data_IF_379297455179
#
_entry.id   IF_379297455179
#
_cell.length_a   1.000
_cell.length_b   1.000
_cell.length_c   1.000
_cell.angle_alpha   90.00
_cell.angle_beta   90.00
_cell.angle_gamma   90.00
#
_symmetry.space_group_name_H-M   'P 1'
#
loop_
_entity.id
_entity.type
_entity.pdbx_description
1 polymer ?
#
# COMPACT_ATOMS: atom_id res chain seq x y z
N UNK A 1 3.13 -4.71 -7.53
CA UNK A 1 1.59 -3.89 -8.09
C UNK A 1 1.90 -2.49 -7.64
N UNK A 2 2.35 -1.97 -6.71
CA UNK A 2 2.27 -0.26 -6.25
C UNK A 2 3.44 0.25 -6.72
N UNK A 3 4.38 -0.46 -6.15
CA UNK A 3 5.65 -0.51 -6.90
C UNK A 3 5.87 0.08 -8.49
N UNK A 4 5.44 -0.52 -9.21
CA UNK A 4 4.81 -0.71 -10.93
C UNK A 4 4.55 0.56 -11.30
N UNK A 5 3.53 0.61 -10.39
CA UNK A 5 2.51 1.70 -10.59
C UNK A 5 3.50 3.25 -10.39
N UNK A 6 4.12 3.38 -9.67
CA UNK A 6 5.25 4.79 -9.67
C UNK A 6 5.78 5.01 -10.58
N UNK A 7 6.69 3.82 -11.15
CA UNK A 7 7.78 4.13 -12.32
C UNK A 7 6.78 4.83 -13.67
N UNK A 8 5.27 4.11 -13.92
CA UNK A 8 4.87 4.40 -15.17
C UNK A 8 3.34 5.06 -15.19
N UNK A 9 2.96 5.55 -13.90
CA UNK A 9 1.64 6.21 -13.63
C UNK A 9 0.94 5.80 -14.66
N UNK A 10 1.16 4.83 -15.46
CA UNK A 10 0.01 4.15 -16.58
C UNK A 10 -0.04 2.49 -16.41
N UNK A 11 -1.47 2.52 -16.90
CA UNK A 11 -2.27 1.51 -16.65
C UNK A 11 -1.56 0.33 -18.08
N UNK A 12 -1.49 0.67 -18.91
CA UNK A 12 -0.68 -0.53 -19.85
C UNK A 12 -0.12 -1.40 -18.95
N UNK A 13 1.10 -0.99 -18.15
CA UNK A 13 1.73 -2.19 -17.40
C UNK A 13 0.90 -3.21 -16.90
N UNK A 14 -0.34 -2.78 -16.16
CA UNK A 14 -1.40 -3.78 -15.51
C UNK A 14 -2.26 -4.43 -16.71
N UNK A 15 -2.80 -3.76 -17.61
CA UNK A 15 -3.22 -4.36 -19.13
C UNK A 15 -2.63 -5.57 -19.80
N UNK A 16 -1.25 -5.34 -19.96
CA UNK A 16 0.26 -6.62 -19.91
C UNK A 16 0.20 -7.35 -19.26
N UNK A 17 -0.38 -7.49 -18.16
CA UNK A 17 -0.22 -8.46 -16.84
C UNK A 17 -1.84 -8.87 -16.75
N UNK A 18 -2.96 -8.83 -17.46
CA UNK A 18 -4.29 -9.45 -17.33
C UNK A 18 -4.86 -8.33 -15.96
N UNK A 19 -4.70 -7.10 -15.65
CA UNK A 19 -5.68 -6.51 -14.71
C UNK A 19 -5.97 -5.04 -15.45
N UNK A 20 -7.12 -4.99 -15.00
CA UNK A 20 -8.27 -4.27 -15.69
C UNK A 20 -8.53 -2.85 -14.41
N UNK A 21 -8.40 -2.66 -12.76
CA UNK A 21 -8.91 -2.39 -12.25
C UNK A 21 -9.25 -0.89 -11.88
N UNK A 22 -8.10 -0.29 -12.79
CA UNK A 22 -7.64 0.52 -12.64
C UNK A 22 -8.10 1.72 -14.04
N UNK A 23 -8.51 0.81 -14.79
CA UNK A 23 -8.93 1.10 -16.42
C UNK A 23 -10.07 2.48 -16.15
N UNK A 24 -11.22 2.02 -15.40
CA UNK A 24 -11.98 3.85 -15.35
C UNK A 24 -11.68 4.85 -14.61
N UNK A 25 -10.39 5.03 -13.94
CA UNK A 25 -9.57 6.21 -13.43
C UNK A 25 -8.28 6.10 -14.40
N UNK A 26 -8.62 5.59 -15.13
CA UNK A 26 -7.25 6.57 -16.16
C UNK A 26 -7.69 7.27 -17.00
N UNK A 27 -6.95 8.44 -17.54
CA UNK A 27 -6.87 9.35 -18.66
C UNK A 27 -6.83 8.46 -19.90
N UNK A 28 -7.40 9.25 -21.24
CA UNK A 28 -6.97 8.84 -22.54
C UNK A 28 -5.82 8.52 -23.12
N UNK A 29 -4.77 8.85 -21.86
CA UNK A 29 -3.66 8.31 -22.20
C UNK A 29 -3.20 6.87 -21.47
N UNK A 30 -3.89 6.61 -20.63
CA UNK A 30 -3.82 5.66 -19.75
C UNK A 30 -3.02 6.05 -18.25
N UNK A 31 -3.26 7.68 -17.95
CA UNK A 31 -2.51 7.66 -16.99
C UNK A 31 -3.30 7.82 -15.77
N UNK A 32 -2.60 7.77 -14.53
CA UNK A 32 -3.13 7.81 -13.21
C UNK A 32 -2.73 9.16 -12.85
N UNK A 33 -1.95 9.89 -12.98
CA UNK A 33 -1.78 11.14 -12.21
C UNK A 33 -0.94 10.15 -11.28
N UNK A 34 -0.42 11.69 -9.35
CA UNK A 34 0.50 11.39 -8.97
C UNK A 34 0.03 10.40 -7.49
N UNK A 35 -0.60 8.94 -8.20
CA UNK A 35 -1.29 8.22 -6.73
C UNK A 35 -0.32 7.43 -6.57
N UNK A 36 -0.71 7.02 -5.02
CA UNK A 36 0.01 5.98 -3.96
C UNK A 36 1.23 6.07 -4.28
N UNK A 37 1.81 5.44 -5.15
CA UNK A 37 3.42 5.00 -5.49
C UNK A 37 4.26 5.48 -5.87
N UNK A 38 3.42 7.10 -6.53
CA UNK A 38 4.30 8.59 -7.05
C UNK A 38 4.42 8.83 -5.36
N UNK A 39 3.73 9.37 -4.43
CA UNK A 39 3.75 9.98 -3.44
C UNK A 39 4.40 9.06 -2.37
N UNK A 40 4.72 7.54 -1.96
CA UNK A 40 5.39 6.90 -1.75
C UNK A 40 6.88 6.69 -2.03
N UNK A 41 7.28 6.93 -3.47
CA UNK A 41 8.60 7.10 -3.58
C UNK A 41 9.04 7.89 -4.42
N UNK A 42 8.34 9.26 -4.64
CA UNK A 42 8.77 10.36 -5.24
C UNK A 42 7.83 12.16 -4.55
N UNK A 43 7.41 12.07 -3.19
CA UNK A 43 6.68 13.20 -2.70
C UNK A 43 7.79 14.29 -3.05
N UNK A 44 7.30 15.38 -3.81
CA UNK A 44 7.96 16.62 -4.14
C UNK A 44 8.16 17.26 -2.82
N UNK A 45 9.46 17.80 -2.74
CA UNK A 45 9.76 18.90 -1.78
C UNK A 45 9.74 20.55 -2.55
N UNK A 46 9.75 21.46 -1.68
CA UNK A 46 9.61 22.97 -2.38
C UNK A 46 11.10 23.20 -2.49
N UNK A 47 12.42 22.52 -2.86
CA UNK A 47 13.29 22.69 -3.16
C UNK A 47 13.07 22.08 -4.71
N UNK A 48 12.57 21.15 -5.59
CA UNK A 48 11.72 20.78 -6.43
C UNK A 48 12.64 19.43 -6.94
N UNK A 49 13.46 18.76 -5.56
CA UNK A 49 13.87 17.45 -5.27
C UNK A 49 12.24 16.54 -4.91
N UNK A 50 12.79 15.18 -4.44
CA UNK A 50 11.58 14.66 -3.96
C UNK A 50 12.03 13.42 -2.82
N UNK A 51 11.15 12.89 -2.14
CA UNK A 51 11.69 12.18 -1.36
C UNK A 51 10.95 11.46 -1.32
N UNK A 52 12.08 9.79 -1.52
CA UNK A 52 11.39 8.69 -1.49
C UNK A 52 11.45 8.39 0.17
N UNK A 53 10.09 8.33 0.47
CA UNK A 53 9.73 7.99 1.78
C UNK A 53 9.70 6.25 1.90
N UNK A 54 9.69 5.42 1.71
CA UNK A 54 9.85 4.06 1.50
C UNK A 54 11.23 3.86 1.59
N UNK A 55 12.77 4.57 1.14
CA UNK A 55 13.69 4.64 1.44
C UNK A 55 14.04 4.73 2.64
N UNK A 56 13.15 5.85 2.90
CA UNK A 56 13.64 6.69 4.64
C UNK A 56 13.56 5.88 5.48
N UNK A 57 12.32 5.44 5.10
CA UNK A 57 11.54 4.76 6.63
C UNK A 57 12.22 3.03 6.56
N UNK A 58 12.60 2.46 5.81
CA UNK A 58 13.52 1.21 6.01
C UNK A 58 14.77 2.13 6.26
N UNK A 59 15.43 2.47 5.56
CA UNK A 59 16.54 3.37 6.69
C UNK A 59 16.44 3.73 8.12
N UNK A 60 15.33 4.62 8.63
CA UNK A 60 14.86 4.53 9.49
C UNK A 60 14.96 3.92 10.73
N UNK A 61 13.80 2.35 9.95
CA UNK A 61 13.61 1.26 10.86
C UNK A 61 15.08 0.51 11.12
N UNK A 62 16.14 -0.21 10.27
CA UNK A 62 17.14 -0.27 10.59
C UNK A 62 18.18 0.88 11.26
N UNK A 63 18.06 2.18 11.66
CA UNK A 63 18.98 3.20 12.23
C UNK A 63 18.32 3.48 13.71
N UNK A 64 17.14 3.59 13.58
CA UNK A 64 16.24 4.30 14.56
C UNK A 64 14.82 3.84 14.99
N UNK A 65 15.16 2.29 15.02
CA UNK A 65 13.94 1.80 15.89
C UNK A 65 12.88 2.03 16.35
N UNK A 66 13.15 2.71 17.53
CA UNK A 66 12.41 3.40 18.08
C UNK A 66 11.85 4.68 18.11
N UNK A 67 12.17 5.37 16.84
CA UNK A 67 11.29 6.17 16.12
C UNK A 67 9.90 6.47 15.72
N UNK A 68 9.26 7.83 16.23
CA UNK A 68 7.93 7.64 16.03
C UNK A 68 7.70 8.02 14.78
N UNK A 69 8.47 8.25 13.89
CA UNK A 69 8.26 8.80 12.55
C UNK A 69 8.05 8.04 11.61
N UNK A 70 8.28 6.71 11.68
CA UNK A 70 8.27 5.57 10.56
C UNK A 70 6.88 5.72 10.06
N UNK A 71 6.65 6.99 9.81
CA UNK A 71 5.53 7.13 8.61
C UNK A 71 5.43 7.24 7.01
N UNK A 72 4.58 6.87 6.33
CA UNK A 72 4.72 6.84 4.80
C UNK A 72 3.12 7.46 4.49
N UNK A 73 3.17 8.66 3.93
CA UNK A 73 1.83 9.29 3.32
C UNK A 73 1.27 9.31 1.97
N UNK A 74 0.46 8.63 1.47
CA UNK A 74 -0.14 8.89 0.15
C UNK A 74 -0.52 10.23 0.28
N UNK A 75 -1.67 10.35 1.25
CA UNK A 75 -2.50 11.78 1.17
C UNK A 75 -1.71 13.15 0.92
N UNK A 76 -1.41 13.78 0.12
CA UNK A 76 -1.06 14.99 -0.17
C UNK A 76 -1.57 15.78 -1.11
N UNK A 77 -2.30 16.94 0.37
CA UNK A 77 -3.34 17.70 -0.05
C UNK A 77 -3.53 18.41 -0.68
N UNK A 78 -2.05 19.54 -1.37
CA UNK A 78 -1.69 20.30 -2.23
C UNK A 78 -1.45 19.80 -3.61
N UNK A 79 -1.96 18.21 -4.04
CA UNK A 79 -1.79 17.50 -5.07
C UNK A 79 -3.10 16.48 -5.28
N UNK A 80 -4.03 16.27 -4.25
CA UNK A 80 -4.84 15.61 -4.36
C UNK A 80 -5.72 16.26 -6.11
N UNK A 81 -5.76 17.23 -6.73
CA UNK A 81 -6.46 17.41 -7.90
C UNK A 81 -5.78 17.24 -8.93
N UNK A 82 -4.44 16.32 -8.97
CA UNK A 82 -3.48 15.64 -10.03
C UNK A 82 -3.59 14.26 -9.76
N UNK A 83 -4.88 13.56 -8.86
CA UNK A 83 -4.53 12.52 -9.02
C UNK A 83 -5.89 11.83 -9.59
N UNK A 84 -6.20 10.96 -9.79
CA UNK A 84 -7.28 10.01 -10.91
C UNK A 84 -8.12 9.66 -9.76
N UNK A 85 -7.44 9.49 -8.23
CA UNK A 85 -8.32 8.93 -7.67
C UNK A 85 -7.28 9.33 -6.10
N UNK A 86 -7.96 10.61 -5.20
CA UNK A 86 -7.64 10.71 -4.21
C UNK A 86 -7.56 8.98 -3.14
N UNK A 87 -6.04 9.30 -2.41
CA UNK A 87 -5.95 7.78 -1.55
C UNK A 87 -6.85 7.57 -1.12
N UNK A 88 -7.39 6.35 -0.67
CA UNK A 88 -8.52 5.69 0.21
C UNK A 88 -7.04 5.17 1.09
N UNK A 89 -6.06 4.74 1.09
CA UNK A 89 -5.05 4.59 2.21
C UNK A 89 -4.26 5.51 2.45
N UNK A 90 -4.67 6.52 2.85
CA UNK A 90 -3.86 7.91 3.45
C UNK A 90 -2.44 8.09 4.00
N UNK A 91 -2.37 6.96 4.99
CA UNK A 91 -0.95 7.02 5.48
C UNK A 91 -1.02 5.55 6.00
N UNK A 92 0.46 5.01 6.32
CA UNK A 92 0.53 4.14 7.15
C UNK A 92 1.77 4.18 8.32
N UNK A 93 1.89 4.08 9.25
CA UNK A 93 2.78 3.97 10.33
C UNK A 93 3.65 2.26 10.76
N UNK A 94 4.74 2.48 10.61
CA UNK A 94 5.70 1.02 11.87
C UNK A 94 6.13 1.43 12.85
N UNK A 95 5.80 0.35 13.52
CA UNK A 95 6.25 0.44 14.97
C UNK A 95 7.31 -1.18 15.06
N UNK A 96 8.38 -0.86 16.24
CA UNK A 96 9.30 -1.75 16.07
C UNK A 96 9.31 -2.53 17.85
N UNK A 97 9.26 -3.63 17.82
CA UNK A 97 8.89 -4.35 19.07
C UNK A 97 9.58 -5.51 19.38
N UNK A 98 9.96 -5.87 20.51
CA UNK A 98 10.46 -7.34 20.53
C UNK A 98 11.06 -8.04 18.90
N UNK A 99 11.47 -7.21 17.91
CA UNK A 99 12.43 -7.93 17.13
C UNK A 99 11.26 -8.20 16.20
N UNK A 100 10.19 -7.38 15.61
CA UNK A 100 9.05 -7.56 15.55
C UNK A 100 8.59 -6.13 14.51
N UNK A 101 8.07 -6.12 13.54
CA UNK A 101 7.51 -4.93 13.09
C UNK A 101 6.01 -5.21 12.76
N UNK A 102 5.59 -4.08 13.00
CA UNK A 102 4.05 -4.23 13.57
C UNK A 102 3.69 -3.01 12.31
N UNK A 103 2.42 -2.84 11.35
CA UNK A 103 2.11 -1.66 10.46
C UNK A 103 0.41 -1.31 11.26
N UNK A 104 0.09 -0.04 11.32
CA UNK A 104 -0.80 1.00 11.08
C UNK A 104 -1.17 1.40 10.20
N UNK A 105 -2.27 0.83 9.67
CA UNK A 105 -2.75 1.52 7.99
C UNK A 105 -4.41 2.43 8.70
N UNK A 106 -4.54 3.67 8.17
CA UNK A 106 -5.58 4.67 8.15
C UNK A 106 -6.05 4.49 6.72
N UNK A 107 -7.46 3.53 6.87
CA UNK A 107 -8.31 3.84 5.44
C UNK A 107 -8.99 5.24 5.37
N UNK A 108 -8.91 5.35 4.60
CA UNK A 108 -10.40 7.04 4.80
C UNK A 108 -11.99 6.72 4.82
N UNK A 109 -11.29 5.74 3.32
CA UNK A 109 -12.96 5.17 2.74
C UNK A 109 -12.60 3.61 2.29
N UNK A 110 -13.51 2.91 2.83
CA UNK A 110 -13.10 1.48 2.79
C UNK A 110 -14.81 0.45 2.06
N UNK A 111 -14.47 -0.06 0.79
CA UNK A 111 -15.56 -0.99 1.06
C UNK A 111 -15.32 -2.21 1.32
N UNK A 112 -16.17 -2.72 2.43
CA UNK A 112 -15.96 -3.58 3.19
C UNK A 112 -15.97 -5.17 2.66
N UNK A 113 -16.75 -5.39 1.32
CA UNK A 113 -17.11 -6.55 0.69
C UNK A 113 -15.69 -6.77 -0.20
N UNK A 114 -15.63 -6.31 -1.35
CA UNK A 114 -14.71 -5.96 -2.41
C UNK A 114 -13.20 -5.32 -1.69
N UNK A 115 -13.24 -4.38 -1.28
CA UNK A 115 -11.83 -3.07 -1.35
C UNK A 115 -11.26 -4.22 -0.18
N UNK A 116 -11.66 -3.86 1.22
CA UNK A 116 -10.67 -4.38 2.40
C UNK A 116 -10.24 -5.93 2.45
N UNK A 117 -10.77 -6.92 2.19
CA UNK A 117 -10.08 -8.22 1.86
C UNK A 117 -8.56 -7.50 1.15
N UNK A 118 -8.71 -7.07 -0.05
CA UNK A 118 -7.46 -7.21 -0.75
C UNK A 118 -6.43 -6.18 -0.46
N UNK A 119 -6.89 -4.83 0.43
CA UNK A 119 -6.12 -4.07 1.34
C UNK A 119 -5.40 -4.78 2.55
N UNK A 120 -6.30 -5.72 2.94
CA UNK A 120 -5.46 -6.54 4.46
C UNK A 120 -4.69 -7.25 3.30
N UNK A 121 -4.66 -7.99 2.55
CA UNK A 121 -3.94 -8.69 1.81
C UNK A 121 -2.59 -8.08 1.50
N UNK A 122 -2.44 -6.98 1.13
CA UNK A 122 -1.35 -5.69 0.48
C UNK A 122 -0.38 -5.55 1.65
N UNK A 123 -1.42 -4.90 2.91
CA UNK A 123 -0.28 -4.23 3.75
C UNK A 123 -0.27 -5.55 4.63
N UNK A 124 -0.65 -6.42 4.80
CA UNK A 124 0.06 -7.74 5.26
C UNK A 124 1.16 -8.59 4.45
N UNK A 125 1.32 -8.21 3.34
CA UNK A 125 2.31 -8.56 2.67
C UNK A 125 3.25 -6.89 2.66
N UNK A 126 3.24 -6.16 2.63
CA UNK A 126 3.67 -4.82 3.00
C UNK A 126 4.86 -5.32 3.85
N UNK A 127 3.73 -5.37 5.00
CA UNK A 127 4.73 -5.45 6.83
C UNK A 127 5.53 -6.46 6.51
N UNK A 128 5.29 -7.76 5.82
CA UNK A 128 6.15 -9.16 5.73
C UNK A 128 7.29 -8.71 5.02
N UNK A 129 7.00 -8.02 4.00
CA UNK A 129 8.41 -7.57 2.79
C UNK A 129 9.20 -6.42 3.85
N UNK A 130 8.63 -5.58 4.25
CA UNK A 130 9.36 -4.65 5.09
C UNK A 130 10.16 -4.73 6.39
N UNK A 131 9.68 -6.18 7.20
CA UNK A 131 9.93 -7.32 8.60
C UNK A 131 11.61 -7.59 7.65
N UNK A 132 11.12 -8.28 6.31
CA UNK A 132 12.50 -9.13 5.75
C UNK A 132 13.37 -8.43 5.69
N UNK A 133 13.42 -7.21 4.63
CA UNK A 133 14.19 -6.42 4.40
C UNK A 133 14.98 -5.55 5.66
N UNK A 134 14.34 -5.17 6.61
CA UNK A 134 14.88 -5.02 7.55
C UNK A 134 15.58 -5.82 9.14
N UNK A 135 15.73 -6.70 8.52
CA UNK A 135 15.98 -8.40 9.31
C UNK A 135 14.93 -8.19 10.98
N UNK A 136 13.69 -8.12 10.32
CA UNK A 136 12.67 -8.34 11.82
C UNK A 136 12.16 -9.64 11.13
N UNK A 137 11.20 -10.07 12.43
CA UNK A 137 10.31 -10.40 12.40
C UNK A 137 8.86 -9.85 11.74
N UNK A 138 7.84 -10.40 11.21
CA UNK A 138 6.76 -9.85 11.15
C UNK A 138 5.40 -9.65 12.09
N UNK A 139 5.06 -8.37 12.73
CA UNK A 139 4.40 -8.25 13.88
C UNK A 139 2.99 -8.18 13.56
N UNK A 140 2.00 -7.56 13.88
CA UNK A 140 0.55 -7.53 13.60
C UNK A 140 0.38 -6.25 12.54
N UNK A 141 -0.68 -6.43 12.08
CA UNK A 141 -1.22 -4.95 10.76
C UNK A 141 -2.75 -5.21 11.68
N UNK A 142 -2.49 -3.46 11.81
CA UNK A 142 -3.90 -2.46 12.30
C UNK A 142 -3.87 -2.12 11.29
N UNK A 143 -5.53 -2.01 11.36
CA UNK A 143 -6.51 -1.45 10.31
C UNK A 143 -7.31 -0.73 11.35
N UNK A 144 -7.36 0.63 10.44
CA UNK A 144 -7.96 1.53 10.63
C UNK A 144 -9.13 2.36 9.88
N UNK A 145 -10.52 1.88 9.79
CA UNK A 145 -10.78 2.07 9.24
C UNK A 145 -12.44 3.34 9.24
N UNK A 146 -11.85 4.56 8.41
CA UNK A 146 -12.82 5.64 8.53
C UNK A 146 -14.45 5.49 7.66
N UNK A 147 -14.50 5.86 7.02
CA UNK A 147 -16.13 5.55 5.93
C UNK A 147 -15.50 4.09 5.51
N UNK A 148 -16.70 3.34 6.34
CA UNK A 148 -16.55 1.45 5.95
C UNK A 148 -18.12 1.57 5.65
N UNK A 149 -18.68 1.24 4.24
CA UNK A 149 -19.74 1.26 3.80
C UNK A 149 -19.52 -0.53 2.84
N UNK A 150 -20.60 -0.84 2.61
CA UNK A 150 -21.47 -1.88 1.54
C UNK A 150 -21.75 -1.35 0.55
N UNK A 151 -21.33 -1.70 -0.70
CA UNK A 151 -22.77 -1.20 -1.54
C UNK A 151 -23.50 -1.88 -1.62
N UNK A 152 -24.62 -0.94 -2.48
CA UNK A 152 -25.91 -1.77 -2.19
C UNK A 152 -26.19 -2.45 -3.66
N UNK A 153 -25.23 -2.81 -4.57
CA UNK A 153 -24.97 -4.01 -5.52
C UNK A 153 -24.23 -4.79 -5.03
N UNK A 154 -23.93 -4.95 -4.28
CA UNK A 154 -23.20 -6.34 -3.40
C UNK A 154 -23.81 -6.79 -2.31
N UNK A 155 -25.36 -6.37 -1.96
CA UNK A 155 -25.68 -6.76 -1.00
C UNK A 155 -26.27 -8.23 -1.04
N UNK A 156 -26.82 -8.48 -2.05
CA UNK A 156 -26.84 -10.32 -2.08
C UNK A 156 -25.53 -11.00 -2.22
N UNK A 157 -24.56 -10.49 -2.95
CA UNK A 157 -23.42 -11.52 -2.43
C UNK A 157 -23.04 -11.45 -1.26
N UNK A 158 -22.58 -10.52 -0.07
CA UNK A 158 -22.78 -10.25 1.30
C UNK A 158 -23.38 -11.59 1.82
N UNK A 159 -25.21 -11.07 1.97
CA UNK A 159 -25.76 -12.19 2.58
C UNK A 159 -25.00 -13.51 2.09
N UNK A 160 -24.87 -14.29 1.24
CA UNK A 160 -24.45 -15.47 0.38
C UNK A 160 -22.95 -15.66 1.13
N UNK A 161 -22.09 -15.10 1.43
CA UNK A 161 -21.02 -14.81 1.71
C UNK A 161 -21.11 -15.37 3.26
N UNK A 162 -22.00 -14.53 4.19
CA UNK A 162 -22.59 -15.04 5.63
C UNK A 162 -23.17 -16.35 5.39
N UNK A 163 -23.21 -17.23 4.58
CA UNK A 163 -23.61 -18.47 4.81
C UNK A 163 -22.59 -19.59 4.82
N UNK A 164 -21.73 -19.42 4.68
CA UNK A 164 -20.15 -20.07 4.21
C UNK A 164 -19.41 -20.41 5.72
N UNK A 165 -18.77 -21.25 5.44
CA UNK A 165 -17.94 -21.38 6.53
C UNK A 165 -16.68 -21.10 6.22
N UNK A 166 -16.07 -20.18 7.54
CA UNK A 166 -14.71 -19.40 7.31
C UNK A 166 -13.77 -20.43 6.89
N UNK A 167 -12.62 -20.55 5.62
CA UNK A 167 -11.67 -21.64 5.41
C UNK A 167 -10.55 -21.10 6.58
N UNK A 168 -9.31 -22.21 6.21
CA UNK A 168 -8.11 -21.85 6.94
C UNK A 168 -7.30 -20.70 6.49
N UNK A 169 -6.62 -19.58 6.94
CA UNK A 169 -6.16 -18.33 6.59
C UNK A 169 -5.39 -18.94 6.08
N UNK A 170 -4.83 -18.11 4.95
CA UNK A 170 -3.58 -18.52 3.86
C UNK A 170 -2.04 -18.29 4.92
N UNK A 171 -1.53 -18.90 3.83
CA UNK A 171 0.16 -18.65 4.05
C UNK A 171 0.79 -17.99 3.20
N UNK A 172 1.82 -16.77 3.35
CA UNK A 172 2.21 -16.75 2.55
C UNK A 172 4.03 -16.60 3.07
N UNK A 173 4.85 -17.09 1.98
CA UNK A 173 6.06 -17.29 2.15
C UNK A 173 6.67 -16.35 1.19
N UNK A 174 7.63 -15.41 1.36
CA UNK A 174 8.25 -14.37 0.92
C UNK A 174 9.80 -15.22 0.32
N UNK A 175 10.02 -15.15 -1.03
CA UNK A 175 11.32 -15.67 -1.32
C UNK A 175 12.22 -14.79 -0.81
N UNK A 176 13.59 -15.30 -0.35
CA UNK A 176 14.97 -14.40 0.35
C UNK A 176 15.43 -13.72 -1.31
N UNK A 177 15.44 -14.62 -2.74
CA UNK A 177 15.76 -13.79 -3.28
C UNK A 177 15.17 -12.30 -3.84
N UNK A 178 13.90 -11.49 -3.32
CA UNK A 178 13.08 -10.69 -3.71
C UNK A 178 13.81 -9.23 -3.25
N UNK A 179 15.02 -9.73 -2.24
CA UNK A 179 16.11 -8.33 -1.95
C UNK A 179 16.53 -7.65 -2.76
N UNK A 180 16.91 -8.46 -4.30
CA UNK A 180 17.76 -7.17 -5.51
C UNK A 180 17.04 -6.02 -5.68
N UNK A 181 15.56 -6.52 -6.01
CA UNK A 181 14.74 -5.47 -6.77
C UNK A 181 14.65 -4.16 -5.32
N UNK A 182 14.41 -3.94 -4.08
CA UNK A 182 14.45 -3.08 -3.41
C UNK A 182 16.27 -2.13 -3.40
N UNK A 183 17.11 -3.31 -3.51
CA UNK A 183 18.29 -2.36 -3.65
C UNK A 183 19.01 -1.76 -5.18
N UNK A 184 18.21 -1.96 -6.58
CA UNK A 184 18.50 -1.82 -7.26
C UNK A 184 18.66 -0.07 -7.42
N UNK A 185 18.33 0.74 -6.71
CA UNK A 185 18.34 2.04 -6.32
C UNK A 185 19.53 2.95 -5.34
N UNK A 186 20.64 2.38 -5.07
CA UNK A 186 21.13 3.02 -4.47
C UNK A 186 22.40 3.18 -5.40
N UNK A 187 22.29 3.66 -6.54
CA UNK A 187 23.30 4.10 -7.93
C UNK A 187 22.75 5.05 -8.41
#
# INVERSE_FOLDING_TARGET
AASDVYKRQNVKYLHDHGVSIWNEWADEDGRLGHIYGYQWRSWPKPDGTSLDQISQVVHDIKHSPNSRRLIVSAWNAGDIENMALPPCHALFQFYVANGKLSCQLYQRSADTFLGVPFNIASYALLTMMMAQVCGLKPGEFVHTLGDTHIYLNHIEQVKLQLTREPRPLPRMEINPVSYTHLRAHET
#
